data_IF_410631372731
#
_entry.id   IF_410631372731
#
_cell.length_a   1.000
_cell.length_b   1.000
_cell.length_c   1.000
_cell.angle_alpha   90.00
_cell.angle_beta   90.00
_cell.angle_gamma   90.00
#
_symmetry.space_group_name_H-M   'P 1'
#
loop_
_entity.id
_entity.type
_entity.pdbx_description
1 polymer ?
#
# COMPACT_ATOMS: atom_id res chain seq x y z
N UNK A 1 -62.82 -42.31 2.07
CA UNK A 1 -61.32 -41.92 1.25
C UNK A 1 -61.32 -40.89 0.72
N UNK A 2 -60.53 -39.91 0.94
CA UNK A 2 -61.22 -38.43 -0.16
C UNK A 2 -59.02 -38.44 0.42
N UNK A 3 -58.19 -38.80 -0.94
CA UNK A 3 -57.03 -38.47 -1.06
C UNK A 3 -56.74 -37.55 -1.71
N UNK A 4 -56.09 -36.08 -0.92
CA UNK A 4 -56.18 -35.26 -1.09
C UNK A 4 -54.97 -34.79 -2.12
N UNK A 5 -54.73 -34.86 -3.71
CA UNK A 5 -53.65 -34.97 -4.31
C UNK A 5 -53.15 -33.31 -3.76
N UNK A 6 -51.87 -33.71 -3.50
CA UNK A 6 -50.81 -32.25 -3.21
C UNK A 6 -49.97 -31.98 -4.68
N UNK A 7 -50.59 -31.01 -5.34
CA UNK A 7 -50.04 -30.11 -6.59
C UNK A 7 -49.21 -29.28 -6.03
N UNK A 8 -47.55 -30.35 -5.88
CA UNK A 8 -46.89 -29.89 -5.72
C UNK A 8 -46.00 -29.07 -7.20
N UNK A 9 -46.13 -27.51 -6.91
CA UNK A 9 -45.56 -26.60 -7.92
C UNK A 9 -44.20 -26.79 -7.12
N UNK A 10 -43.39 -27.15 -8.23
CA UNK A 10 -41.74 -27.23 -7.69
C UNK A 10 -41.72 -25.73 -8.12
N UNK A 11 -40.13 -25.50 -7.23
CA UNK A 11 -39.90 -24.08 -7.26
C UNK A 11 -39.51 -23.48 -8.63
N UNK A 12 -38.82 -24.57 -9.64
CA UNK A 12 -38.63 -23.88 -10.99
C UNK A 12 -40.17 -23.65 -11.71
N UNK A 13 -41.06 -24.41 -11.13
CA UNK A 13 -42.37 -24.00 -11.89
C UNK A 13 -42.58 -22.50 -11.34
N UNK A 14 -42.83 -22.31 -9.72
CA UNK A 14 -43.17 -20.97 -9.18
C UNK A 14 -42.47 -19.56 -9.69
N UNK A 15 -41.04 -19.96 -9.69
CA UNK A 15 -40.23 -19.02 -10.66
C UNK A 15 -40.52 -18.56 -11.90
N UNK A 16 -41.16 -19.54 -12.66
CA UNK A 16 -41.19 -19.75 -14.43
C UNK A 16 -42.99 -18.67 -13.98
N UNK A 17 -43.25 -19.30 -13.57
CA UNK A 17 -45.42 -19.20 -13.76
C UNK A 17 -46.08 -18.06 -13.15
N UNK A 18 -44.87 -17.74 -11.71
CA UNK A 18 -46.24 -16.63 -10.82
C UNK A 18 -45.99 -15.35 -11.26
N UNK A 19 -46.62 -14.13 -11.10
CA UNK A 19 -46.80 -12.96 -11.74
C UNK A 19 -45.94 -13.11 -13.23
N UNK A 20 -46.35 -13.50 -13.93
CA UNK A 20 -45.80 -13.88 -15.16
C UNK A 20 -44.58 -13.94 -15.78
N UNK A 21 -43.63 -14.79 -14.67
CA UNK A 21 -42.45 -14.78 -14.74
C UNK A 21 -41.36 -13.86 -14.60
N UNK A 22 -41.75 -12.80 -14.04
CA UNK A 22 -40.95 -11.48 -13.44
C UNK A 22 -39.80 -12.48 -12.42
N UNK A 23 -40.01 -13.13 -11.21
CA UNK A 23 -39.52 -13.82 -10.47
C UNK A 23 -38.29 -14.69 -11.16
N UNK A 24 -39.04 -15.07 -12.31
CA UNK A 24 -37.82 -15.91 -13.17
C UNK A 24 -37.15 -15.40 -13.89
N UNK A 25 -37.39 -13.61 -14.36
CA UNK A 25 -36.76 -12.39 -14.76
C UNK A 25 -35.68 -11.65 -13.94
N UNK A 26 -36.05 -11.79 -13.03
CA UNK A 26 -35.42 -11.48 -11.32
C UNK A 26 -33.94 -12.66 -11.67
N UNK A 27 -34.48 -13.49 -10.99
CA UNK A 27 -33.40 -14.41 -11.25
C UNK A 27 -32.54 -14.96 -11.96
N UNK A 28 -32.58 -14.63 -13.38
CA UNK A 28 -32.36 -14.48 -14.59
C UNK A 28 -31.48 -12.90 -14.51
N UNK A 29 -31.46 -12.00 -14.06
CA UNK A 29 -31.04 -11.32 -13.94
C UNK A 29 -30.37 -11.39 -12.90
N UNK A 30 -29.94 -11.71 -11.55
CA UNK A 30 -29.32 -12.02 -10.94
C UNK A 30 -28.29 -12.72 -10.95
N UNK A 31 -28.69 -14.31 -11.60
CA UNK A 31 -27.47 -15.50 -12.32
C UNK A 31 -26.94 -14.54 -13.18
N UNK A 32 -27.18 -13.93 -14.55
CA UNK A 32 -26.35 -12.95 -15.43
C UNK A 32 -25.75 -12.07 -14.67
N UNK A 33 -25.95 -11.26 -13.65
CA UNK A 33 -25.26 -10.37 -12.65
C UNK A 33 -23.77 -11.59 -12.11
N UNK A 34 -24.33 -12.46 -11.45
CA UNK A 34 -23.15 -13.50 -10.85
C UNK A 34 -22.22 -14.09 -11.78
N UNK A 35 -22.71 -13.90 -12.87
CA UNK A 35 -22.18 -14.81 -14.15
C UNK A 35 -21.12 -13.78 -14.77
N UNK A 36 -21.74 -12.40 -15.22
CA UNK A 36 -20.87 -11.04 -15.29
C UNK A 36 -19.61 -10.72 -14.39
N UNK A 37 -20.33 -11.01 -13.32
CA UNK A 37 -19.37 -10.46 -11.96
C UNK A 37 -18.43 -12.19 -11.76
N UNK A 38 -17.43 -12.48 -12.82
CA UNK A 38 -16.36 -12.32 -13.30
C UNK A 38 -15.89 -11.18 -12.73
N UNK A 39 -16.36 -10.05 -11.72
CA UNK A 39 -15.51 -8.72 -11.35
C UNK A 39 -14.40 -8.97 -10.86
N UNK A 40 -13.25 -8.85 -11.71
CA UNK A 40 -11.75 -9.26 -11.43
C UNK A 40 -10.95 -8.54 -10.18
N UNK A 41 -11.86 -7.87 -9.57
CA UNK A 41 -11.57 -7.07 -8.27
C UNK A 41 -12.26 -7.35 -6.97
N UNK A 42 -13.25 -8.49 -7.40
CA UNK A 42 -13.68 -9.19 -6.31
C UNK A 42 -12.41 -10.18 -5.56
N UNK A 43 -12.17 -10.37 -4.04
CA UNK A 43 -12.05 -10.60 -3.50
C UNK A 43 -11.12 -12.35 -3.94
N UNK A 44 -10.12 -12.55 -5.04
CA UNK A 44 -9.58 -14.05 -4.96
C UNK A 44 -9.70 -15.32 -3.66
N UNK A 45 -9.72 -16.04 -4.30
CA UNK A 45 -9.81 -16.91 -3.39
C UNK A 45 -8.09 -17.25 -3.13
N UNK A 46 -7.56 -17.04 -2.38
CA UNK A 46 -5.96 -16.73 -1.92
C UNK A 46 -5.93 -17.86 -1.00
N UNK A 47 -4.15 -18.24 -1.29
CA UNK A 47 -3.48 -19.67 -0.15
C UNK A 47 -4.14 -19.37 1.37
N UNK A 48 -3.91 -18.00 1.61
CA UNK A 48 -4.53 -17.94 3.27
C UNK A 48 -5.45 -17.03 3.43
N UNK A 49 -6.46 -17.20 4.40
CA UNK A 49 -7.65 -15.73 4.10
C UNK A 49 -6.55 -14.55 4.85
N UNK A 50 -6.71 -13.39 4.58
CA UNK A 50 -6.44 -12.29 4.82
C UNK A 50 -6.53 -11.92 5.94
N UNK A 51 -5.78 -10.95 7.38
CA UNK A 51 -5.96 -10.89 8.32
C UNK A 51 -5.97 -9.49 7.67
N UNK A 52 -5.49 -8.54 7.15
CA UNK A 52 -5.78 -7.21 7.16
C UNK A 52 -6.95 -6.89 6.06
N UNK A 53 -7.69 -5.68 6.09
CA UNK A 53 -8.58 -5.81 5.62
C UNK A 53 -8.42 -4.49 4.57
N UNK A 54 -7.59 -3.31 5.09
CA UNK A 54 -7.10 -2.06 4.48
C UNK A 54 -5.74 -2.16 4.73
N UNK A 55 -5.20 -1.34 3.94
CA UNK A 55 -3.92 -0.86 3.95
C UNK A 55 -3.71 0.01 3.58
N UNK A 56 -2.99 1.27 4.55
CA UNK A 56 -2.56 2.71 4.05
C UNK A 56 -0.86 2.44 4.19
N UNK A 57 -0.29 2.83 2.66
CA UNK A 57 1.07 3.01 2.91
C UNK A 57 1.69 4.18 2.63
N UNK A 58 2.37 4.96 3.44
CA UNK A 58 2.77 5.79 3.35
C UNK A 58 4.27 6.00 3.28
N UNK A 59 4.65 6.35 2.09
CA UNK A 59 6.41 6.86 1.78
C UNK A 59 6.57 8.00 1.99
N UNK A 60 7.80 8.29 2.65
CA UNK A 60 8.09 9.43 3.14
C UNK A 60 9.57 9.53 2.55
N UNK A 61 9.33 10.40 1.21
CA UNK A 61 10.69 10.51 0.20
C UNK A 61 11.53 11.67 0.84
N UNK A 62 12.99 11.16 1.15
CA UNK A 62 13.54 12.44 2.22
C UNK A 62 13.02 12.29 3.79
N UNK A 63 12.28 11.28 4.15
CA UNK A 63 11.63 11.54 5.39
C UNK A 63 12.80 11.13 6.67
N UNK A 64 11.89 11.94 7.83
CA UNK A 64 13.38 11.64 9.33
C UNK A 64 14.01 10.69 9.51
N UNK A 65 15.35 10.65 9.56
CA UNK A 65 16.16 9.58 9.57
C UNK A 65 15.96 9.08 10.61
N UNK A 66 16.10 7.28 10.62
CA UNK A 66 15.64 6.26 11.43
C UNK A 66 15.85 6.32 13.10
N UNK A 67 17.41 6.92 12.53
CA UNK A 67 18.34 7.28 14.42
C UNK A 67 18.38 7.96 14.78
N UNK A 68 17.35 9.11 14.52
CA UNK A 68 16.43 10.20 15.01
C UNK A 68 14.69 9.90 15.36
N UNK A 69 14.19 8.63 15.22
CA UNK A 69 12.93 8.61 15.33
C UNK A 69 12.43 7.28 15.87
N UNK A 70 12.70 6.32 15.33
CA UNK A 70 12.12 5.03 16.16
C UNK A 70 13.65 3.57 16.44
N UNK A 71 14.63 3.95 16.17
CA UNK A 71 16.11 3.10 16.25
C UNK A 71 17.17 3.68 17.35
N UNK A 72 16.68 4.06 18.62
CA UNK A 72 18.36 4.24 19.27
C UNK A 72 19.27 3.73 19.18
N UNK A 73 20.42 4.33 18.78
CA UNK A 73 21.49 3.72 18.84
C UNK A 73 22.53 4.56 19.85
N UNK A 74 22.55 3.93 21.23
CA UNK A 74 23.47 4.42 22.30
C UNK A 74 24.96 4.59 21.53
N UNK A 75 25.59 3.90 20.63
CA UNK A 75 26.95 3.94 20.36
C UNK A 75 26.76 5.11 19.42
N UNK A 76 25.99 6.00 19.22
CA UNK A 76 26.00 7.15 18.63
C UNK A 76 26.26 8.24 19.33
N UNK A 77 25.66 8.24 20.53
CA UNK A 77 26.18 9.07 21.59
C UNK A 77 26.98 9.09 22.21
N UNK A 78 27.84 7.92 22.20
CA UNK A 78 29.08 7.49 23.11
C UNK A 78 30.42 8.15 22.38
N UNK A 79 30.01 8.34 20.64
CA UNK A 79 31.00 8.25 19.53
C UNK A 79 30.57 9.72 18.66
N UNK A 80 29.37 10.53 19.42
CA UNK A 80 29.25 12.00 19.04
C UNK A 80 30.89 12.71 19.14
N UNK A 81 30.75 13.01 17.71
CA UNK A 81 32.41 13.74 17.32
C UNK A 81 33.37 12.78 16.86
N UNK A 82 33.78 11.95 17.21
CA UNK A 82 34.96 11.12 16.52
C UNK A 82 34.66 10.75 15.08
N UNK A 83 35.88 10.88 14.60
CA UNK A 83 36.18 10.36 12.95
C UNK A 83 35.99 8.91 13.38
N UNK A 84 35.29 8.43 12.46
CA UNK A 84 34.92 6.87 12.35
C UNK A 84 35.30 6.56 10.64
N UNK A 85 36.19 5.63 10.45
CA UNK A 85 36.27 4.98 8.80
C UNK A 85 34.45 4.65 8.69
N UNK A 86 34.04 5.15 7.36
CA UNK A 86 33.10 4.44 6.89
C UNK A 86 32.88 4.41 5.68
N UNK A 87 32.85 3.02 4.72
CA UNK A 87 32.67 2.79 3.70
C UNK A 87 31.68 3.14 2.88
N UNK A 88 31.65 4.37 2.48
CA UNK A 88 30.61 4.93 1.46
C UNK A 88 30.91 4.53 0.25
N UNK A 89 30.43 3.96 -0.17
CA UNK A 89 30.12 3.22 -1.49
C UNK A 89 30.65 4.47 -2.58
N UNK A 90 29.77 5.63 -2.62
CA UNK A 90 29.95 7.08 -3.56
C UNK A 90 31.12 7.54 -3.15
N UNK A 91 31.33 7.73 -2.09
CA UNK A 91 33.20 8.52 -2.04
C UNK A 91 34.23 7.54 -2.38
N UNK A 92 34.04 6.37 -2.33
CA UNK A 92 35.37 5.12 -2.95
C UNK A 92 34.69 4.86 -4.24
N UNK A 93 33.68 5.22 -5.01
CA UNK A 93 33.65 5.03 -6.76
C UNK A 93 34.17 5.99 -6.83
N UNK A 94 33.72 7.31 -6.30
CA UNK A 94 34.79 8.91 -7.15
C UNK A 94 36.46 9.10 -6.60
N UNK A 95 36.46 8.17 -5.71
CA UNK A 95 37.69 9.00 -4.84
C UNK A 95 38.67 7.88 -5.02
N UNK A 96 38.37 6.60 -4.98
CA UNK A 96 39.13 5.57 -5.25
C UNK A 96 39.83 5.70 -3.44
N UNK A 97 39.09 6.00 -2.48
CA UNK A 97 39.40 6.31 -1.01
C UNK A 97 38.71 6.11 -0.37
N UNK A 98 39.03 5.49 1.13
CA UNK A 98 37.86 5.58 2.23
C UNK A 98 38.35 6.86 3.12
N UNK A 99 37.14 7.23 3.56
CA UNK A 99 37.45 8.48 4.08
C UNK A 99 37.24 8.59 5.50
N UNK A 100 37.31 9.22 6.60
CA UNK A 100 36.67 8.89 7.64
C UNK A 100 35.51 9.85 7.44
N UNK A 101 34.52 9.84 8.28
CA UNK A 101 33.15 10.77 8.72
C UNK A 101 33.05 10.69 10.33
N UNK A 102 32.94 12.03 10.76
CA UNK A 102 32.37 12.62 11.50
C UNK A 102 30.81 11.82 12.29
N UNK A 103 30.87 11.26 13.47
CA UNK A 103 29.86 10.44 14.01
C UNK A 103 28.85 11.61 14.46
N UNK A 104 27.63 11.78 14.06
CA UNK A 104 27.07 12.80 15.00
C UNK A 104 25.55 11.77 15.46
N UNK A 105 25.56 12.12 17.06
CA UNK A 105 24.48 11.76 17.67
C UNK A 105 22.82 12.57 17.07
N UNK A 106 21.94 11.82 17.40
CA UNK A 106 20.77 12.51 17.25
C UNK A 106 20.49 13.56 17.82
N UNK A 107 20.07 14.50 17.46
CA UNK A 107 19.76 16.20 18.14
C UNK A 107 18.56 16.31 19.43
N UNK A 108 17.68 15.01 19.03
CA UNK A 108 16.37 14.58 19.81
C UNK A 108 16.46 14.17 20.86
N UNK A 109 15.94 13.99 22.19
CA UNK A 109 16.00 13.48 23.44
C UNK A 109 14.72 12.07 23.21
N UNK A 110 14.99 10.97 23.39
CA UNK A 110 14.44 9.75 23.60
C UNK A 110 13.63 9.19 25.04
N UNK A 111 12.34 8.61 25.10
CA UNK A 111 11.99 7.68 26.04
C UNK A 111 12.22 6.54 25.33
N UNK A 112 11.51 5.88 26.75
CA UNK A 112 11.14 4.52 26.48
C UNK A 112 9.16 4.81 26.45
N UNK A 113 8.38 4.24 25.62
CA UNK A 113 7.36 4.65 25.70
C UNK A 113 6.61 2.88 26.07
N UNK A 114 5.35 2.63 26.42
CA UNK A 114 4.29 1.46 26.18
C UNK A 114 4.92 0.46 27.17
N UNK A 115 4.63 -1.03 27.30
CA UNK A 115 5.05 -1.69 27.90
C UNK A 115 6.43 -2.63 27.10
N UNK A 116 6.45 -2.39 26.04
CA UNK A 116 7.13 -2.91 25.06
C UNK A 116 8.53 -1.65 25.34
N UNK A 117 8.59 -0.82 26.31
CA UNK A 117 9.56 -0.06 26.53
C UNK A 117 10.59 0.49 25.38
N UNK A 118 10.00 0.77 24.21
CA UNK A 118 10.10 1.20 22.81
C UNK A 118 10.63 2.80 23.27
N UNK A 119 12.10 3.28 22.61
CA UNK A 119 12.79 4.20 22.71
C UNK A 119 12.22 5.25 21.60
N UNK A 120 11.77 6.07 21.73
CA UNK A 120 10.98 6.87 20.64
C UNK A 120 11.38 8.36 20.99
N UNK A 121 11.61 9.02 19.71
CA UNK A 121 12.46 10.33 19.76
C UNK A 121 11.09 11.21 19.86
N UNK A 122 11.69 12.19 20.83
CA UNK A 122 10.04 13.92 20.88
C UNK A 122 9.91 14.20 19.97
N UNK A 123 10.28 13.53 18.55
CA UNK A 123 9.88 14.40 17.59
C UNK A 123 8.47 13.97 17.60
N UNK A 124 7.93 12.37 17.41
CA UNK A 124 6.83 11.71 17.56
C UNK A 124 6.08 11.11 19.21
N UNK A 125 5.72 11.95 19.89
CA UNK A 125 5.00 12.31 20.95
C UNK A 125 3.69 11.98 21.15
N UNK A 126 3.11 11.98 19.82
CA UNK A 126 2.14 11.34 19.43
C UNK A 126 2.10 9.44 18.72
N UNK A 127 2.59 9.38 18.25
CA UNK A 127 3.02 7.97 18.08
C UNK A 127 3.51 7.46 19.09
N UNK A 128 4.49 8.09 19.82
CA UNK A 128 4.38 7.18 21.03
C UNK A 128 3.63 6.46 22.19
N UNK A 129 2.94 7.20 21.91
CA UNK A 129 1.50 6.76 22.89
C UNK A 129 1.19 5.65 22.74
N UNK A 130 1.88 5.04 21.22
CA UNK A 130 0.83 3.66 21.00
C UNK A 130 1.91 2.58 20.66
N UNK A 131 3.15 2.71 21.63
CA UNK A 131 4.84 2.09 21.16
C UNK A 131 4.03 0.65 20.86
N UNK A 132 2.86 0.00 22.08
CA UNK A 132 2.70 -1.48 22.10
C UNK A 132 1.85 -1.56 21.26
N UNK A 133 1.21 -1.13 20.12
CA UNK A 133 0.51 -1.15 19.32
C UNK A 133 0.94 -1.23 18.02
N UNK A 134 2.59 -0.50 17.57
CA UNK A 134 3.70 -0.39 16.69
C UNK A 134 4.43 -1.39 16.33
N UNK A 135 4.22 -2.31 15.16
CA UNK A 135 5.44 -2.92 15.11
C UNK A 135 6.62 -2.18 13.98
N UNK A 136 7.64 -1.79 14.52
CA UNK A 136 8.60 -1.49 14.08
C UNK A 136 9.74 -2.11 13.11
N UNK A 137 10.04 -2.62 12.07
CA UNK A 137 10.98 -3.49 11.57
C UNK A 137 12.32 -2.52 11.35
N UNK A 138 13.25 -3.49 11.94
CA UNK A 138 15.13 -2.76 11.55
C UNK A 138 15.50 -3.05 10.87
N UNK A 139 15.42 -3.94 10.00
CA UNK A 139 15.97 -5.30 9.51
C UNK A 139 16.00 -4.71 8.06
N UNK A 140 15.57 -3.92 7.30
CA UNK A 140 15.45 -3.49 5.93
C UNK A 140 16.93 -3.22 5.63
N UNK A 141 17.22 -4.05 4.05
CA UNK A 141 18.72 -3.86 3.60
C UNK A 141 18.08 -3.65 2.25
N UNK A 142 19.03 -2.66 1.84
CA UNK A 142 18.86 -1.93 0.51
C UNK A 142 20.56 -2.41 -0.39
N UNK A 143 20.24 -2.60 -1.69
CA UNK A 143 21.80 -2.50 -2.24
C UNK A 143 22.19 -1.45 -3.13
N UNK A 144 21.52 -0.58 -3.11
CA UNK A 144 21.50 1.16 -4.29
C UNK A 144 21.68 2.18 -3.01
N UNK A 145 22.76 2.90 -3.23
CA UNK A 145 22.62 4.42 -2.87
C UNK A 145 22.14 5.51 -3.30
N UNK A 146 21.45 5.63 -4.59
CA UNK A 146 20.49 5.94 -5.28
C UNK A 146 19.35 6.45 -5.24
N UNK A 147 18.74 7.61 -4.79
CA UNK A 147 17.27 7.96 -4.50
C UNK A 147 16.43 7.05 -5.05
N UNK A 148 16.37 6.73 -6.78
CA UNK A 148 15.60 6.63 -7.76
C UNK A 148 15.46 5.06 -7.62
N UNK A 149 16.62 4.33 -7.91
CA UNK A 149 16.61 2.98 -7.46
C UNK A 149 16.25 2.37 -6.06
N UNK A 150 16.33 2.77 -5.05
CA UNK A 150 16.27 2.75 -3.70
C UNK A 150 14.34 2.81 -3.47
N UNK A 151 13.90 3.82 -4.18
CA UNK A 151 12.65 4.22 -4.19
C UNK A 151 11.70 2.75 -5.19
N UNK A 152 12.45 2.75 -5.87
CA UNK A 152 11.99 1.62 -6.59
C UNK A 152 11.85 0.45 -5.76
N UNK A 153 12.98 -0.21 -5.33
CA UNK A 153 13.06 -0.95 -4.59
C UNK A 153 11.90 -1.17 -3.42
N UNK A 154 11.47 -0.02 -2.96
CA UNK A 154 11.15 0.03 -1.52
C UNK A 154 9.36 -0.55 -2.30
N UNK A 155 9.20 0.09 -3.22
CA UNK A 155 7.83 0.20 -3.92
C UNK A 155 7.72 -1.77 -4.66
N UNK A 156 8.43 -2.20 -4.99
CA UNK A 156 8.75 -3.59 -6.27
C UNK A 156 9.32 -4.36 -5.51
N UNK A 157 9.93 -4.28 -4.82
CA UNK A 157 11.12 -5.31 -4.48
C UNK A 157 12.33 -5.40 -5.57
N UNK A 158 12.44 -4.53 -6.25
CA UNK A 158 13.62 -5.04 -7.35
C UNK A 158 13.95 -4.01 -8.09
N UNK A 159 15.25 -3.22 -8.41
CA UNK A 159 15.76 -1.93 -9.04
C UNK A 159 15.77 -2.68 -10.84
N UNK A 160 15.96 -3.57 -11.08
CA UNK A 160 16.24 -3.70 -12.72
C UNK A 160 14.70 -4.20 -13.20
N UNK A 161 14.54 -5.35 -12.71
CA UNK A 161 12.97 -5.77 -13.28
C UNK A 161 11.74 -5.08 -12.86
N UNK A 162 10.87 -5.19 -14.16
CA UNK A 162 9.66 -4.47 -14.03
C UNK A 162 8.64 -5.35 -13.10
N UNK A 163 8.15 -4.90 -11.88
CA UNK A 163 7.62 -5.65 -11.10
C UNK A 163 6.68 -5.23 -10.78
N UNK A 164 5.08 -5.68 -10.26
CA UNK A 164 4.10 -4.85 -9.56
C UNK A 164 4.46 -4.07 -8.38
N UNK A 165 4.03 -3.11 -8.09
CA UNK A 165 4.12 -2.31 -7.08
C UNK A 165 3.60 -2.78 -5.74
N UNK A 166 3.59 -2.81 -4.69
CA UNK A 166 3.13 -3.16 -3.50
C UNK A 166 1.69 -2.75 -3.17
N UNK A 167 1.14 -1.91 -3.72
CA UNK A 167 -0.09 -1.29 -3.78
C UNK A 167 -0.79 -2.37 -4.62
N UNK A 168 -0.76 -2.58 -6.04
CA UNK A 168 -0.95 -3.83 -7.21
C UNK A 168 -0.97 -5.14 -6.11
N UNK A 169 0.20 -5.44 -5.67
CA UNK A 169 0.09 -6.97 -4.94
C UNK A 169 -1.06 -6.83 -3.62
N UNK A 170 -0.94 -5.80 -3.07
CA UNK A 170 -2.37 -5.28 -1.68
C UNK A 170 -3.16 -5.63 -2.87
N UNK A 171 -3.52 -5.22 -3.75
CA UNK A 171 -5.33 -4.73 -4.34
C UNK A 171 -5.73 -6.12 -5.17
N UNK A 172 -4.49 -7.16 -5.32
CA UNK A 172 -4.43 -8.23 -6.12
C UNK A 172 -5.22 -8.82 -5.08
N UNK A 173 -3.96 -9.17 -3.77
CA UNK A 173 -4.27 -9.95 -2.70
C UNK A 173 -5.67 -9.82 -1.77
N UNK A 174 -6.15 -8.67 -1.65
CA UNK A 174 -7.26 -8.28 -0.91
C UNK A 174 -8.54 -7.81 -1.71
N UNK A 175 -8.38 -7.88 -2.75
CA UNK A 175 -9.46 -7.41 -4.29
C UNK A 175 -9.46 -6.02 -3.16
N UNK A 176 -10.92 -5.75 -3.96
CA UNK A 176 -11.77 -4.53 -3.68
C UNK A 176 -13.18 -5.07 -3.39
N UNK A 177 -13.76 -4.33 -2.14
CA UNK A 177 -15.42 -4.21 -1.80
C UNK A 177 -15.78 -2.75 -2.36
N UNK A 178 -15.00 -2.12 -3.22
CA UNK A 178 -15.92 -1.41 -4.22
C UNK A 178 -16.16 -1.67 -5.84
N UNK A 179 -16.87 -1.70 -6.12
CA UNK A 179 -17.27 -1.63 -7.39
C UNK A 179 -17.18 -0.75 -8.49
N UNK A 180 -17.63 -0.01 -8.00
CA UNK A 180 -17.30 1.76 -9.01
C UNK A 180 -16.01 2.66 -8.63
N UNK A 181 -15.17 2.31 -8.00
CA UNK A 181 -13.53 3.08 -7.44
C UNK A 181 -12.53 1.97 -7.63
N UNK A 182 -11.39 2.94 -8.29
CA UNK A 182 -10.22 1.89 -8.13
C UNK A 182 -9.83 1.23 -6.84
N UNK A 183 -9.81 0.15 -6.90
CA UNK A 183 -8.86 -0.56 -5.64
C UNK A 183 -7.36 -0.35 -5.26
N UNK A 184 -6.95 0.60 -5.79
CA UNK A 184 -5.48 0.96 -5.73
C UNK A 184 -5.40 2.73 -5.90
N UNK A 185 -5.07 3.28 -5.47
CA UNK A 185 -5.01 4.91 -5.27
C UNK A 185 -3.51 5.70 -4.84
N UNK A 186 -3.08 5.94 -6.05
CA UNK A 186 -1.74 6.85 -5.22
C UNK A 186 -2.21 8.11 -5.34
N UNK A 187 -2.01 9.00 -4.13
CA UNK A 187 -2.00 10.31 -3.89
C UNK A 187 -1.07 11.37 -4.05
N UNK A 188 -0.90 12.05 -5.04
CA UNK A 188 0.09 12.75 -4.84
C UNK A 188 1.18 12.38 -5.68
N UNK A 189 1.76 11.73 -6.18
CA UNK A 189 2.69 10.77 -7.02
C UNK A 189 3.47 11.81 -7.66
N UNK A 190 5.35 11.40 -7.17
CA UNK A 190 6.31 11.99 -7.90
C UNK A 190 6.82 11.31 -9.37
N UNK A 191 6.85 12.55 -10.03
CA UNK A 191 7.62 11.90 -11.42
C UNK A 191 8.49 11.57 -11.07
N UNK A 192 9.93 11.69 -10.23
CA UNK A 192 10.78 11.48 -9.80
C UNK A 192 11.57 10.19 -9.22
N UNK A 193 12.37 10.04 -8.94
CA UNK A 193 12.58 8.23 -8.04
C UNK A 193 11.53 7.47 -8.78
N UNK A 194 11.55 6.90 -9.81
CA UNK A 194 10.99 5.70 -10.19
C UNK A 194 9.63 6.07 -11.02
N UNK A 195 9.24 6.88 -10.44
CA UNK A 195 7.80 7.79 -11.28
C UNK A 195 6.42 6.85 -11.56
N UNK A 196 6.26 6.57 -12.69
CA UNK A 196 4.79 5.32 -12.50
C UNK A 196 5.51 4.27 -12.36
N UNK A 197 6.49 3.73 -12.14
CA UNK A 197 6.66 2.37 -12.12
C UNK A 197 6.25 2.11 -10.13
N UNK A 198 6.28 3.16 -9.43
CA UNK A 198 5.92 2.86 -8.14
C UNK A 198 4.80 2.64 -7.80
N UNK A 199 3.88 3.13 -8.80
CA UNK A 199 2.39 2.22 -8.46
C UNK A 199 1.68 1.55 -9.54
N UNK A 200 2.79 1.30 -10.43
CA UNK A 200 2.46 0.13 -11.64
C UNK A 200 1.88 -1.32 -11.55
N UNK A 201 0.97 -1.92 -12.12
CA UNK A 201 0.73 -3.25 -11.99
C UNK A 201 1.46 -4.02 -12.58
N UNK A 202 2.28 -3.44 -13.36
CA UNK A 202 3.36 -4.50 -14.07
C UNK A 202 2.73 -5.62 -15.01
N UNK A 203 3.22 -6.75 -15.27
CA UNK A 203 2.41 -8.16 -15.24
C UNK A 203 0.95 -8.52 -14.74
N UNK A 204 0.99 -7.83 -13.24
CA UNK A 204 -0.52 -8.25 -13.23
C UNK A 204 -1.37 -7.66 -14.37
N UNK A 205 -2.73 -7.81 -14.13
CA UNK A 205 -4.23 -7.36 -15.15
C UNK A 205 -4.10 -5.94 -14.79
N UNK A 206 -4.55 -5.35 -15.41
CA UNK A 206 -4.50 -3.55 -16.00
C UNK A 206 -5.70 -3.11 -14.67
N UNK A 207 -6.59 -3.99 -13.89
CA UNK A 207 -7.14 -3.52 -12.51
C UNK A 207 -6.74 -3.33 -11.40
N UNK A 208 -5.63 -3.78 -11.37
CA UNK A 208 -4.62 -4.04 -10.27
C UNK A 208 -3.55 -2.57 -10.35
N UNK A 209 -4.15 -1.81 -11.38
CA UNK A 209 -2.90 -0.16 -11.87
C UNK A 209 -3.33 0.70 -10.62
N UNK A 210 -1.97 0.92 -10.57
CA UNK A 210 -2.62 2.89 -9.72
C UNK A 210 -2.90 3.42 -9.90
N UNK A 211 -4.26 4.26 -9.52
CA UNK A 211 -5.13 5.09 -10.59
C UNK A 211 -4.40 6.52 -9.57
N UNK A 212 -3.74 7.35 -9.78
CA UNK A 212 -2.77 9.01 -9.79
C UNK A 212 -3.82 9.53 -9.41
N UNK A 213 -3.92 10.21 -7.90
CA UNK A 213 -4.82 11.92 -8.17
C UNK A 213 -4.05 13.18 -7.94
N UNK A 214 -3.36 14.00 -8.26
CA UNK A 214 -2.61 14.69 -8.68
C UNK A 214 -1.60 14.42 -8.52
N UNK A 215 -0.68 15.10 -8.47
CA UNK A 215 1.23 14.74 -8.17
C UNK A 215 1.70 15.67 -7.62
N UNK A 216 2.98 15.63 -7.48
CA UNK A 216 3.84 15.84 -6.46
C UNK A 216 4.37 17.35 -6.30
N UNK A 217 4.27 18.11 -5.91
CA UNK A 217 4.19 19.59 -5.88
C UNK A 217 2.56 20.39 -5.81
N UNK A 218 1.56 19.82 -6.25
CA UNK A 218 0.14 20.40 -6.15
C UNK A 218 -0.18 20.55 -5.04
N UNK A 219 -0.92 21.45 -4.11
CA UNK A 219 -1.55 21.37 -3.50
C UNK A 219 -2.94 20.05 -3.48
N UNK A 220 -3.27 19.93 -2.32
CA UNK A 220 -3.98 18.30 -2.51
C UNK A 220 -5.66 19.26 -3.09
N UNK A 221 -5.86 20.48 -2.61
CA UNK A 221 -6.94 20.96 -2.75
C UNK A 221 -7.38 21.17 -4.35
N UNK A 222 -6.46 21.14 -5.07
CA UNK A 222 -6.11 21.13 -6.94
C UNK A 222 -5.75 19.66 -7.47
N UNK A 223 -5.44 18.99 -6.62
CA UNK A 223 -5.42 17.68 -6.81
C UNK A 223 -6.48 16.95 -8.04
N UNK A 224 -6.47 16.87 -9.44
CA UNK A 224 -7.53 16.09 -10.08
C UNK A 224 -7.12 14.55 -10.24
N UNK A 225 -7.83 14.00 -10.94
CA UNK A 225 -7.87 12.70 -11.95
C UNK A 225 -7.81 13.23 -13.20
N UNK A 226 -6.70 12.97 -14.28
CA UNK A 226 -6.59 13.29 -15.34
C UNK A 226 -8.23 12.77 -16.50
N UNK A 227 -8.39 14.10 -17.24
CA UNK A 227 -9.53 13.75 -17.96
C UNK A 227 -10.97 13.23 -17.16
N UNK A 228 -11.15 13.28 -16.02
CA UNK A 228 -12.45 13.74 -14.93
C UNK A 228 -12.63 15.33 -14.55
N UNK A 229 -13.82 15.20 -14.88
CA UNK A 229 -14.40 16.82 -14.59
C UNK A 229 -15.91 16.07 -13.59
N UNK A 230 -15.69 16.42 -12.62
CA UNK A 230 -16.74 16.23 -11.58
C UNK A 230 -18.44 16.97 -12.43
N UNK A 231 -19.51 16.26 -12.48
CA UNK A 231 -20.66 16.56 -12.85
C UNK A 231 -21.03 17.82 -11.94
N UNK A 232 -21.67 18.84 -12.67
CA UNK A 232 -21.74 20.21 -12.16
C UNK A 232 -20.91 20.72 -10.60
N UNK A 233 -19.65 20.78 -10.86
CA UNK A 233 -18.88 21.30 -10.13
C UNK A 233 -17.70 22.51 -11.75
N UNK A 234 -19.01 23.54 -11.69
CA UNK A 234 -18.28 24.98 -12.92
C UNK A 234 -17.39 25.37 -11.65
#
# INVERSE_FOLDING_TARGET
MNSLRSFGISRRQALRGVGCGFGGLAMGAMAHRVAAAANPLMPKLVHHAPKAKRVIFLFMAGGVSHVDSFDYKQKLFDDDGKMVRFDDARTLAKTRKIVEHRVKKPLWKFKNYGQCGQPVSELFPHMAKHADDLCILKGMRTEGVAHGPSTLFMHSGTINLIRPSMGSWVNYGLGSENENLPGFISIGPSMGNGGPRNYSNAFLPSVYQGTPIGRAGIPAKDSTIKNITAPGVD
#
